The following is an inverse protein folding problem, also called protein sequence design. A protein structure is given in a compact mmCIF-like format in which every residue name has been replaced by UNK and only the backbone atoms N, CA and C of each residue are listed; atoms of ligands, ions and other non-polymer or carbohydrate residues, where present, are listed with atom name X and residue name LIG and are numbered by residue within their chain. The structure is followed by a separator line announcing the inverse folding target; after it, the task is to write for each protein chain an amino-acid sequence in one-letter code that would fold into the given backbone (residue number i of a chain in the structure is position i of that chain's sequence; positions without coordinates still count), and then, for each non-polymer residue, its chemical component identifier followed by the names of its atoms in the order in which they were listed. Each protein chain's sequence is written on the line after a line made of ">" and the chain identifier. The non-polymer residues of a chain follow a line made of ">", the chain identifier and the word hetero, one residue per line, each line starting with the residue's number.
data_IF_099940235226
#
_entry.id   IF_099940235226
#
_cell.length_a   1.000
_cell.length_b   1.000
_cell.length_c   1.000
_cell.angle_alpha   90.00
_cell.angle_beta   90.00
_cell.angle_gamma   90.00
#
_symmetry.space_group_name_H-M   'P 1'
#
loop_
_entity.id
_entity.type
_entity.pdbx_description
1 polymer ?
#
# COMPACT_ATOMS: atom_id res chain seq x y z
N UNK A 1 -6.68 -11.28 16.48
CA UNK A 1 -6.88 -10.03 17.43
C UNK A 1 -8.65 -9.65 16.81
N UNK A 2 -9.04 -8.97 17.96
CA UNK A 2 -9.91 -8.25 17.52
C UNK A 2 -10.26 -7.03 18.27
N UNK A 3 -10.84 -6.40 17.25
CA UNK A 3 -11.09 -4.93 18.16
C UNK A 3 -11.37 -4.60 19.46
N UNK A 4 -11.48 -3.62 20.40
CA UNK A 4 -11.66 -3.82 21.74
C UNK A 4 -13.29 -2.99 21.47
N UNK A 5 -13.85 -2.73 20.79
CA UNK A 5 -15.11 -1.86 20.41
C UNK A 5 -15.85 -2.47 19.00
N UNK A 6 -16.93 -2.34 19.48
CA UNK A 6 -17.96 -2.65 18.43
C UNK A 6 -18.84 -1.09 17.66
N UNK A 7 -18.19 -0.46 17.82
CA UNK A 7 -18.56 1.44 17.47
C UNK A 7 -17.81 2.16 17.86
N UNK A 8 -18.14 3.28 16.61
CA UNK A 8 -17.16 4.22 16.71
C UNK A 8 -17.18 5.68 15.89
N UNK A 9 -16.11 6.01 15.87
CA UNK A 9 -16.22 7.24 14.86
C UNK A 9 -14.60 6.82 14.72
N UNK A 10 -14.03 7.13 13.28
CA UNK A 10 -12.53 7.51 12.60
C UNK A 10 -12.23 8.53 11.86
N UNK A 11 -11.42 9.45 12.39
CA UNK A 11 -11.10 10.39 11.13
C UNK A 11 -9.59 10.01 10.93
N UNK A 12 -9.64 9.46 9.36
CA UNK A 12 -8.32 9.91 8.28
C UNK A 12 -7.44 10.36 7.93
N UNK A 13 -8.41 11.74 8.14
CA UNK A 13 -7.31 13.12 7.71
C UNK A 13 -7.14 13.04 5.96
N UNK A 14 -5.96 13.34 5.24
CA UNK A 14 -5.82 13.17 3.77
C UNK A 14 -5.07 11.49 3.39
N UNK A 15 -4.77 11.19 4.53
CA UNK A 15 -3.69 10.11 4.61
C UNK A 15 -4.47 8.78 3.69
N UNK A 16 -3.88 8.55 2.30
CA UNK A 16 -4.56 7.51 1.81
C UNK A 16 -4.41 6.15 2.22
N UNK A 17 -3.13 5.92 2.69
CA UNK A 17 -3.02 4.47 3.18
C UNK A 17 -3.74 4.18 4.56
N UNK A 18 -3.58 5.34 5.56
CA UNK A 18 -4.75 4.68 6.77
C UNK A 18 -6.21 4.82 6.46
N UNK A 19 -6.86 5.43 5.14
CA UNK A 19 -7.91 5.42 4.97
C UNK A 19 -8.09 4.51 4.50
N UNK A 20 -7.24 3.65 3.62
CA UNK A 20 -7.83 1.90 2.87
C UNK A 20 -7.30 0.75 3.83
N UNK A 21 -6.49 0.71 4.62
CA UNK A 21 -6.20 -0.03 5.89
C UNK A 21 -7.29 0.21 7.07
N UNK A 22 -7.24 1.28 7.18
CA UNK A 22 -8.31 1.04 8.57
C UNK A 22 -9.97 0.96 7.95
N UNK A 23 -10.18 1.31 6.65
CA UNK A 23 -11.55 0.67 5.84
C UNK A 23 -12.20 -0.58 5.95
N UNK A 24 -10.77 -1.01 5.08
CA UNK A 24 -10.88 -3.05 5.40
C UNK A 24 -10.90 -3.95 6.70
N UNK A 25 -9.96 -2.83 7.62
CA UNK A 25 -10.12 -3.62 9.12
C UNK A 25 -11.50 -4.00 9.69
N UNK A 26 -12.15 -2.33 9.71
CA UNK A 26 -13.26 -1.95 10.50
C UNK A 26 -14.24 -3.41 9.29
N UNK A 27 -14.48 -3.79 7.90
CA UNK A 27 -14.80 -4.36 7.10
C UNK A 27 -14.88 -5.74 7.91
N UNK A 28 -13.61 -5.88 8.56
CA UNK A 28 -13.70 -7.78 8.83
C UNK A 28 -13.48 -7.47 9.88
N UNK A 29 -14.20 -6.53 10.84
CA UNK A 29 -14.44 -6.54 12.63
C UNK A 29 -16.13 -6.15 12.91
N UNK A 30 -16.23 -7.11 13.55
CA UNK A 30 -18.27 -7.02 14.04
C UNK A 30 -17.99 -5.72 14.53
N UNK A 31 -19.11 -5.04 14.00
CA UNK A 31 -19.48 -3.90 14.37
C UNK A 31 -20.17 -2.69 13.66
N UNK A 32 -20.28 -1.58 13.85
CA UNK A 32 -21.07 -0.15 13.11
C UNK A 32 -19.83 0.98 13.09
N UNK A 33 -19.03 1.50 12.45
CA UNK A 33 -17.97 2.42 12.43
C UNK A 33 -18.29 3.37 11.51
N UNK A 34 -18.12 4.37 11.72
CA UNK A 34 -18.49 6.12 11.37
C UNK A 34 -16.87 6.48 11.17
N UNK A 35 -16.98 6.72 9.64
CA UNK A 35 -15.51 7.04 9.01
C UNK A 35 -15.34 8.53 8.18
N UNK A 36 -14.80 9.03 8.79
CA UNK A 36 -14.41 10.62 8.41
C UNK A 36 -12.99 10.47 7.65
N UNK A 37 -13.17 11.38 6.46
CA UNK A 37 -11.90 12.13 6.52
C UNK A 37 -11.63 13.56 5.78
N UNK A 38 -10.72 13.88 5.49
CA UNK A 38 -10.59 15.65 4.94
C UNK A 38 -11.29 15.69 3.36
N UNK A 39 -11.70 16.67 2.71
CA UNK A 39 -12.23 17.45 1.74
C UNK A 39 -11.18 16.41 0.54
N UNK A 40 -9.71 16.97 0.69
CA UNK A 40 -8.59 15.81 -0.16
C UNK A 40 -9.18 14.44 -0.61
N UNK A 41 -9.26 13.65 0.56
CA UNK A 41 -9.12 11.72 0.72
C UNK A 41 -10.80 11.70 -0.08
N UNK A 42 -11.84 12.47 0.10
CA UNK A 42 -13.16 12.70 -0.25
C UNK A 42 -13.34 12.32 -2.49
N UNK A 43 -12.04 12.69 -2.74
CA UNK A 43 -11.81 13.02 -4.28
C UNK A 43 -11.32 11.47 -4.48
N UNK A 44 -10.70 11.00 -3.44
CA UNK A 44 -9.37 10.02 -4.03
C UNK A 44 -10.02 8.67 -3.77
N UNK A 45 -9.58 7.70 -5.23
CA UNK A 45 -10.91 6.80 -5.01
C UNK A 45 -10.58 5.48 -3.93
N UNK A 46 -11.95 4.93 -3.86
CA UNK A 46 -12.32 3.93 -2.96
C UNK A 46 -12.94 2.83 -3.24
N UNK A 47 -13.35 2.99 -4.23
CA UNK A 47 -14.94 2.23 -5.14
C UNK A 47 -14.51 0.95 -4.59
N UNK A 48 -13.37 0.71 -5.25
CA UNK A 48 -12.74 -0.63 -6.45
C UNK A 48 -12.87 -1.57 -4.89
N UNK A 49 -11.84 -0.71 -4.02
CA UNK A 49 -12.09 -1.18 -2.10
C UNK A 49 -13.28 -1.71 -1.64
N UNK A 50 -14.17 -0.93 -1.54
CA UNK A 50 -15.62 -1.12 -1.22
C UNK A 50 -16.34 -2.02 -1.33
N UNK A 51 -16.32 -1.81 -3.37
CA UNK A 51 -16.68 -3.55 -3.84
C UNK A 51 -16.23 -4.62 -3.56
N UNK A 52 -15.18 -4.80 -3.47
CA UNK A 52 -14.64 -6.00 -2.92
C UNK A 52 -14.59 -6.14 -1.36
N UNK A 53 -15.02 -5.29 -0.39
CA UNK A 53 -15.36 -5.51 0.93
C UNK A 53 -17.08 -5.75 1.34
N UNK A 54 -17.99 -5.14 0.29
CA UNK A 54 -19.16 -5.30 0.05
C UNK A 54 -19.26 -6.91 -0.45
N UNK A 55 -18.57 -7.35 -1.39
CA UNK A 55 -18.28 -8.49 -2.25
C UNK A 55 -18.39 -9.45 -1.27
N UNK A 56 -17.58 -8.85 0.15
CA UNK A 56 -16.74 -10.06 0.90
C UNK A 56 -18.15 -10.11 2.25
N UNK A 57 -18.92 -8.81 1.96
CA UNK A 57 -19.94 -9.51 3.22
C UNK A 57 -20.13 -8.06 4.16
N UNK A 58 -19.02 -7.04 3.98
CA UNK A 58 -19.48 -5.82 4.90
C UNK A 58 -20.47 -5.01 4.28
N UNK A 59 -21.34 -4.06 4.69
CA UNK A 59 -21.79 -3.15 4.36
C UNK A 59 -21.68 -1.65 4.49
N UNK A 60 -22.04 -1.15 3.48
CA UNK A 60 -21.34 0.40 3.79
C UNK A 60 -22.48 1.27 3.38
N UNK A 61 -22.74 2.44 4.27
CA UNK A 61 -23.68 3.55 4.45
C UNK A 61 -23.39 4.88 4.01
N UNK A 62 -23.45 5.44 2.78
CA UNK A 62 -22.89 6.32 2.23
C UNK A 62 -23.30 8.07 2.77
N UNK A 63 -22.62 8.41 3.32
CA UNK A 63 -23.69 10.04 4.11
C UNK A 63 -23.68 11.04 2.64
N UNK A 64 -22.70 10.92 2.26
CA UNK A 64 -22.76 12.18 1.04
C UNK A 64 -22.82 11.81 -0.17
N UNK A 65 -21.74 11.04 -0.62
CA UNK A 65 -21.68 10.18 -2.39
C UNK A 65 -21.08 8.74 -2.62
N UNK A 66 -21.48 8.48 -3.05
CA UNK A 66 -21.82 7.11 -2.93
C UNK A 66 -19.92 6.69 -3.64
N UNK A 67 -19.48 5.79 -3.03
CA UNK A 67 -17.76 5.38 -2.56
C UNK A 67 -16.50 6.51 -2.55
N UNK A 68 -17.45 7.12 -1.92
CA UNK A 68 -17.14 8.41 -1.27
C UNK A 68 -17.33 8.15 0.51
N UNK A 69 -15.99 9.10 1.25
CA UNK A 69 -15.80 9.84 2.46
C UNK A 69 -17.17 10.76 2.95
N UNK A 70 -18.25 10.96 3.84
CA UNK A 70 -17.73 9.96 4.75
C UNK A 70 -19.06 9.12 4.84
N UNK A 71 -18.54 7.60 5.62
CA UNK A 71 -19.72 6.56 5.37
C UNK A 71 -19.59 5.71 6.68
N UNK A 72 -20.51 4.95 6.60
CA UNK A 72 -20.78 4.27 7.72
C UNK A 72 -20.37 2.73 7.38
N UNK A 73 -19.47 1.93 8.25
CA UNK A 73 -19.24 0.63 7.98
C UNK A 73 -20.38 -0.43 9.01
N UNK A 74 -21.17 -1.38 8.42
CA UNK A 74 -21.55 -2.55 9.44
C UNK A 74 -20.64 -3.50 8.87
N UNK A 75 -19.48 -4.40 9.96
CA UNK A 75 -18.69 -4.96 9.46
C UNK A 75 -19.10 -5.74 9.81
N UNK A 76 -18.39 -7.23 9.36
CA UNK A 76 -18.30 -9.18 9.57
C UNK A 76 -17.21 -9.49 9.87
N UNK A 77 -17.06 -10.19 10.65
CA UNK A 77 -15.80 -11.59 11.06
C UNK A 77 -15.98 -12.32 10.56
N UNK A 78 -16.96 -12.88 9.54
CA UNK A 78 -17.20 -13.85 9.10
C UNK A 78 -17.02 -13.80 7.24
N UNK A 79 -16.12 -13.26 6.90
CA UNK A 79 -16.18 -12.17 5.07
C UNK A 79 -16.19 -13.67 4.56
N UNK A 80 -16.75 -13.41 3.16
CA UNK A 80 -16.55 -14.30 1.93
C UNK A 80 -14.69 -15.17 2.07
N UNK A 81 -14.62 -16.28 1.96
CA UNK A 81 -13.42 -16.67 2.21
C UNK A 81 -12.79 -16.07 0.56
N UNK A 82 -13.32 -16.33 -0.50
CA UNK A 82 -12.43 -15.72 -1.90
C UNK A 82 -12.78 -14.33 -2.34
N UNK A 83 -12.02 -13.73 -2.22
CA UNK A 83 -12.03 -11.64 -2.89
C UNK A 83 -11.13 -11.74 -3.81
N UNK A 84 -11.80 -10.67 -4.44
CA UNK A 84 -11.09 -10.44 -5.94
C UNK A 84 -10.95 -8.93 -5.94
N UNK A 85 -10.32 -8.41 -5.59
CA UNK A 85 -10.17 -6.94 -5.42
C UNK A 85 -9.37 -5.80 -7.14
N UNK A 86 -9.87 -5.28 -7.89
CA UNK A 86 -9.18 -4.13 -8.89
C UNK A 86 -8.21 -3.39 -8.33
N UNK A 87 -6.95 -3.78 -8.76
CA UNK A 87 -5.75 -2.65 -8.11
C UNK A 87 -5.43 -1.77 -9.33
N UNK A 88 -6.32 -1.79 -10.95
CA UNK A 88 -5.51 -0.73 -11.37
C UNK A 88 -5.39 0.71 -11.31
N UNK A 89 -6.20 0.80 -9.68
CA UNK A 89 -5.84 2.42 -9.35
C UNK A 89 -4.99 2.28 -8.01
N UNK A 90 -5.06 1.44 -7.53
CA UNK A 90 -4.01 1.25 -6.24
C UNK A 90 -3.78 0.10 -5.75
N UNK A 91 -2.95 -0.42 -5.99
CA UNK A 91 -2.42 -2.06 -4.93
C UNK A 91 -2.64 -1.83 -3.67
N UNK A 92 -2.72 -0.82 -2.49
CA UNK A 92 -3.04 -0.44 -1.77
C UNK A 92 -4.51 -1.00 -1.26
N UNK A 93 -5.27 -1.21 -2.23
CA UNK A 93 -6.79 -2.19 -1.92
C UNK A 93 -5.87 -3.71 -1.40
N UNK A 94 -5.59 -4.65 -2.09
CA UNK A 94 -5.03 -5.42 -2.04
C UNK A 94 -4.34 -5.58 -0.87
N UNK A 95 -3.42 -4.81 -0.56
CA UNK A 95 -2.61 -4.48 0.78
C UNK A 95 -3.33 -4.57 2.19
N UNK A 96 -4.65 -3.66 2.08
CA UNK A 96 -5.53 -3.50 3.35
C UNK A 96 -6.01 -4.60 3.06
N UNK A 97 -6.46 -5.30 2.20
CA UNK A 97 -7.69 -6.33 2.39
C UNK A 97 -7.16 -7.86 2.90
N UNK A 98 -5.57 -7.92 2.35
CA UNK A 98 -4.51 -9.20 2.97
C UNK A 98 -4.32 -8.39 4.80
N UNK A 99 -3.97 -7.45 4.73
CA UNK A 99 -3.80 -7.09 6.31
C UNK A 99 -5.14 -7.43 7.36
N UNK A 100 -6.05 -6.84 6.86
CA UNK A 100 -7.26 -7.02 7.90
C UNK A 100 -7.56 -8.63 7.54
N UNK A 101 -7.33 -9.33 6.50
CA UNK A 101 -8.03 -10.96 6.68
C UNK A 101 -7.50 -11.84 7.39
N UNK A 102 -6.39 -11.22 8.59
CA UNK A 102 -6.15 -11.84 9.55
C UNK A 102 -7.32 -11.90 10.63
N UNK A 103 -8.04 -10.86 10.87
CA UNK A 103 -9.16 -10.89 11.45
C UNK A 103 -10.43 -11.66 11.17
N UNK A 104 -10.59 -11.89 9.76
CA UNK A 104 -11.44 -12.73 8.90
C UNK A 104 -11.41 -14.35 10.12
N UNK A 105 -12.39 -15.04 10.79
CA UNK A 105 -12.72 -16.08 11.03
C UNK A 105 -12.49 -17.10 10.05
N UNK A 106 -11.77 -17.92 9.78
CA UNK A 106 -11.63 -18.88 8.97
C UNK A 106 -10.62 -18.29 7.88
N UNK A 107 -9.63 -17.34 7.52
CA UNK A 107 -8.92 -16.96 6.45
C UNK A 107 -9.82 -16.21 5.55
N UNK A 108 -9.14 -15.56 4.26
CA UNK A 108 -9.20 -15.27 3.40
C UNK A 108 -8.26 -15.59 2.43
N UNK A 109 -8.75 -15.89 0.71
CA UNK A 109 -8.00 -16.11 -0.07
C UNK A 109 -8.48 -14.88 -1.02
N UNK A 110 -7.23 -14.14 -1.50
CA UNK A 110 -7.06 -12.35 -2.26
C UNK A 110 -6.65 -12.71 -3.44
N UNK A 111 -7.17 -12.01 -4.93
CA UNK A 111 -6.26 -12.34 -5.82
C UNK A 111 -6.92 -10.98 -6.52
N UNK A 112 -5.86 -10.51 -7.12
CA UNK A 112 -5.66 -8.66 -7.79
C UNK A 112 -6.41 -9.30 -9.02
N UNK A 113 -6.73 -7.90 -9.72
CA UNK A 113 -7.36 -7.98 -11.17
C UNK A 113 -6.72 -6.72 -11.35
N UNK A 114 -5.91 -6.98 -12.61
CA UNK A 114 -4.66 -5.68 -13.14
C UNK A 114 -3.06 -5.94 -12.01
N UNK A 115 -2.51 -5.09 -12.66
CA UNK A 115 -0.89 -5.09 -12.17
C UNK A 115 0.22 -4.40 -11.75
N UNK A 116 -0.79 -3.20 -11.46
CA UNK A 116 -0.20 -1.97 -10.93
C UNK A 116 -0.05 -2.16 -9.09
N UNK A 117 1.72 -1.91 -9.06
CA UNK A 117 2.37 -1.61 -7.95
C UNK A 117 2.07 -2.85 -7.16
N UNK A 118 2.89 -3.72 -7.89
CA UNK A 118 2.70 -5.45 -7.35
C UNK A 118 3.82 -5.37 -6.41
N UNK A 119 4.80 -4.63 -6.47
CA UNK A 119 6.24 -4.63 -5.78
C UNK A 119 5.49 -3.79 -4.06
N UNK A 120 4.66 -3.20 -3.79
CA UNK A 120 3.61 -2.47 -2.63
C UNK A 120 3.16 -3.56 -1.64
N UNK A 121 2.41 -5.11 -2.78
CA UNK A 121 1.71 -5.95 -2.27
C UNK A 121 2.69 -6.88 -1.83
N UNK A 122 3.69 -7.21 -2.32
CA UNK A 122 5.18 -8.17 -1.67
C UNK A 122 5.49 -7.48 -0.37
N UNK A 123 5.85 -6.19 -0.73
CA UNK A 123 6.12 -5.56 0.61
C UNK A 123 5.32 -5.75 1.93
N UNK A 124 4.08 -5.84 1.50
CA UNK A 124 2.81 -5.99 2.53
C UNK A 124 3.70 -7.21 2.79
N UNK A 125 3.17 -8.50 2.43
CA UNK A 125 3.17 -9.85 2.45
C UNK A 125 4.64 -10.20 3.45
N UNK A 126 5.67 -9.38 2.99
CA UNK A 126 6.43 -9.62 3.43
C UNK A 126 7.02 -9.05 5.31
N UNK A 127 6.04 -7.81 5.24
CA UNK A 127 6.15 -7.19 6.44
C UNK A 127 4.74 -7.97 7.18
N UNK A 128 3.72 -9.03 6.65
CA UNK A 128 3.14 -9.63 7.45
C UNK A 128 4.10 -11.28 7.86
N UNK A 129 4.88 -11.32 7.00
CA UNK A 129 6.03 -12.63 7.08
C UNK A 129 6.33 -12.43 8.57
N UNK A 130 7.00 -11.19 8.52
CA UNK A 130 7.92 -10.40 9.80
C UNK A 130 7.13 -10.66 10.76
N UNK A 131 5.38 -10.32 11.05
CA UNK A 131 4.83 -10.48 12.31
C UNK A 131 3.90 -12.03 12.73
N UNK A 132 4.28 -12.75 11.88
CA UNK A 132 3.99 -14.54 11.41
C UNK A 132 2.47 -14.35 11.10
N UNK A 133 2.51 -13.30 10.41
CA UNK A 133 0.75 -13.90 9.58
C UNK A 133 0.84 -13.88 8.30
N UNK A 134 2.00 -13.97 7.73
CA UNK A 134 2.85 -13.85 6.30
C UNK A 134 0.98 -14.85 5.63
N UNK A 135 1.00 -13.82 4.29
CA UNK A 135 0.08 -14.68 3.15
C UNK A 135 0.90 -15.70 2.74
N UNK A 136 0.18 -17.51 2.21
CA UNK A 136 0.88 -17.65 1.17
C UNK A 136 0.41 -17.61 -0.32
N UNK A 137 1.55 -17.04 -0.77
CA UNK A 137 1.24 -16.33 -2.49
C UNK A 137 1.47 -17.93 -3.91
N UNK A 138 0.60 -17.78 -4.61
CA UNK A 138 0.23 -18.91 -5.40
C UNK A 138 0.30 -18.15 -6.74
N UNK A 139 1.22 -18.52 -7.70
CA UNK A 139 0.87 -17.86 -8.97
C UNK A 139 -0.44 -18.72 -9.55
N UNK A 140 -0.85 -17.43 -10.65
CA UNK A 140 -2.02 -17.89 -11.20
C UNK A 140 -1.79 -17.38 -12.67
N UNK A 141 -2.23 -17.85 -13.85
CA UNK A 141 -2.28 -17.32 -14.99
C UNK A 141 -2.09 -16.04 -15.24
N UNK A 142 -3.02 -15.28 -14.85
CA UNK A 142 -3.26 -13.46 -14.86
C UNK A 142 -2.53 -12.97 -13.66
N UNK A 143 -1.41 -13.04 -12.79
CA UNK A 143 -1.58 -12.37 -11.63
C UNK A 143 -1.43 -13.35 -10.45
N UNK A 144 -1.82 -13.41 -9.15
CA UNK A 144 -1.21 -14.12 -8.03
C UNK A 144 -2.73 -13.81 -6.80
N UNK A 145 -2.28 -15.32 -6.47
CA UNK A 145 -3.54 -15.39 -5.05
C UNK A 145 -3.04 -15.11 -4.11
N UNK A 146 -3.31 -14.98 -2.53
CA UNK A 146 -2.48 -14.56 -1.40
C UNK A 146 -3.62 -15.43 -0.66
N UNK A 147 -3.36 -16.14 0.18
CA UNK A 147 -4.03 -17.30 1.40
C UNK A 147 -3.89 -16.46 2.49
N UNK A 148 -4.65 -15.86 3.02
CA UNK A 148 -3.93 -15.79 4.61
C UNK A 148 -5.07 -16.17 5.71
N UNK A 149 -3.79 -17.13 6.64
CA UNK A 149 -4.92 -18.09 7.33
C UNK A 149 -4.44 -17.85 9.13
N UNK A 150 -3.36 -16.82 9.30
CA UNK A 150 -2.47 -16.97 10.31
C UNK A 150 -3.35 -15.79 11.48
N UNK A 151 -1.71 -15.39 12.29
CA UNK A 151 -2.78 -14.52 13.43
C UNK A 151 -1.02 -13.47 13.64
N UNK A 152 -1.56 -12.77 13.99
CA UNK A 152 -0.51 -11.13 14.14
C UNK A 152 0.81 -11.88 15.73
N UNK A 153 1.96 -12.12 15.23
CA UNK A 153 2.60 -12.01 16.85
C UNK A 153 3.09 -10.90 16.93
N UNK A 154 3.08 -10.41 18.77
CA UNK A 154 4.06 -9.24 19.01
C UNK A 154 5.38 -9.29 18.79
N UNK A 155 5.97 -8.41 18.29
CA UNK A 155 8.00 -8.73 17.86
C UNK A 155 8.29 -7.35 18.14
N UNK A 156 9.50 -7.16 19.00
CA UNK A 156 10.35 -6.00 18.35
C UNK A 156 11.17 -5.76 16.36
N UNK A 157 10.23 -4.63 16.17
CA UNK A 157 10.51 -3.97 14.65
C UNK A 157 11.40 -3.45 14.62
N UNK A 158 12.59 -2.90 13.35
CA UNK A 158 13.36 -1.91 13.29
C UNK A 158 12.55 -1.16 12.11
N UNK A 159 11.61 -0.52 11.95
CA UNK A 159 11.21 0.32 10.60
C UNK A 159 12.42 0.90 9.72
N UNK A 160 12.76 0.30 8.84
CA UNK A 160 13.97 0.72 7.73
C UNK A 160 13.06 2.16 7.49
N UNK A 161 14.30 3.31 6.96
CA UNK A 161 13.71 4.75 6.66
C UNK A 161 12.89 4.75 5.43
N UNK A 162 12.25 6.27 5.11
CA UNK A 162 11.39 6.31 3.92
C UNK A 162 12.10 6.62 2.83
N UNK A 163 12.17 5.74 2.18
CA UNK A 163 13.41 5.25 0.78
C UNK A 163 13.11 6.61 -0.15
N UNK A 164 11.76 6.81 -0.18
CA UNK A 164 11.53 7.70 -1.05
C UNK A 164 11.20 8.89 -1.03
N UNK A 165 11.53 9.12 0.58
CA UNK A 165 11.67 10.65 0.86
C UNK A 165 13.59 10.40 0.92
N UNK A 166 13.86 9.60 1.10
CA UNK A 166 15.29 9.38 0.65
C UNK A 166 16.23 9.75 -0.30
N UNK A 167 15.27 9.32 -1.46
CA UNK A 167 15.27 9.74 -2.71
C UNK A 167 15.93 10.80 -3.56
N UNK A 168 15.35 11.95 -2.38
CA UNK A 168 15.36 13.57 -2.93
C UNK A 168 16.88 13.98 -2.06
N UNK A 169 17.49 13.66 -1.15
CA UNK A 169 18.65 13.71 -0.79
C UNK A 169 19.49 13.17 -1.58
N UNK A 170 19.35 12.03 -1.72
CA UNK A 170 20.30 11.61 -3.50
C UNK A 170 19.95 12.14 -4.59
N UNK A 171 19.46 12.76 -5.11
CA UNK A 171 19.16 13.81 -5.93
C UNK A 171 19.57 14.91 -5.86
N UNK A 172 19.72 15.43 -4.77
CA UNK A 172 20.44 16.75 -3.93
C UNK A 172 21.72 16.71 -4.35
N UNK A 173 22.08 15.48 -4.42
CA UNK A 173 23.82 15.38 -4.43
C UNK A 173 24.36 15.26 -5.74
N UNK A 174 23.36 15.04 -6.84
CA UNK A 174 23.46 15.22 -8.53
C UNK A 174 23.21 16.57 -8.81
N UNK A 175 22.54 17.53 -8.13
CA UNK A 175 22.47 18.69 -8.25
C UNK A 175 23.54 19.84 -7.59
N UNK A 176 24.23 19.64 -6.38
CA UNK A 176 25.07 20.06 -5.77
C UNK A 176 26.41 19.59 -5.60
N UNK A 177 27.21 18.49 -6.28
CA UNK A 177 27.80 18.11 -6.36
C UNK A 177 28.41 17.70 -4.78
N UNK A 178 27.78 17.24 -4.20
CA UNK A 178 27.82 16.57 -2.61
C UNK A 178 27.69 15.19 -2.31
N UNK A 179 27.71 14.55 -1.29
CA UNK A 179 28.18 13.31 -0.62
C UNK A 179 27.25 12.75 0.23
N UNK A 180 25.97 13.15 0.16
CA UNK A 180 24.63 13.20 1.24
C UNK A 180 24.40 11.86 1.82
N UNK A 181 24.33 11.07 2.93
CA UNK A 181 24.31 9.88 3.08
C UNK A 181 22.75 9.85 4.11
N UNK A 182 21.55 8.71 3.58
CA UNK A 182 20.64 8.71 4.82
C UNK A 182 21.27 7.70 5.56
N UNK A 183 20.73 7.88 7.10
CA UNK A 183 21.47 6.84 7.71
C UNK A 183 20.53 5.66 7.85
N UNK A 184 20.73 4.63 7.49
CA UNK A 184 20.08 3.08 7.40
C UNK A 184 19.52 3.16 6.26
N UNK A 185 19.77 3.81 5.08
CA UNK A 185 19.32 3.29 3.93
C UNK A 185 20.25 2.21 3.70
N UNK A 186 19.56 0.47 3.16
CA UNK A 186 20.94 -0.47 3.01
C UNK A 186 19.80 -0.82 1.45
N UNK A 187 21.37 -1.23 0.85
CA UNK A 187 20.65 -2.11 -0.51
C UNK A 187 19.70 -2.59 -0.54
N UNK A 188 19.45 -3.71 0.76
CA UNK A 188 18.37 -4.92 0.32
C UNK A 188 17.17 -4.28 0.87
N UNK A 189 16.51 -3.08 1.15
CA UNK A 189 15.30 -2.25 1.19
C UNK A 189 14.33 -2.69 0.71
N UNK A 190 13.38 -3.39 1.00
CA UNK A 190 12.45 -3.93 0.54
C UNK A 190 11.21 -3.36 -0.01
N UNK A 191 11.46 -1.82 -0.18
CA UNK A 191 10.80 -0.19 -1.23
C UNK A 191 11.68 -0.35 -2.20
N UNK A 192 10.75 -0.15 -3.51
CA UNK A 192 10.96 -0.83 -4.49
C UNK A 192 12.03 0.72 -4.90
N UNK A 193 11.74 1.77 -4.51
CA UNK A 193 12.80 3.24 -4.47
C UNK A 193 13.80 3.15 -4.80
N UNK A 194 14.42 1.99 -3.45
CA UNK A 194 16.14 2.13 -3.58
C UNK A 194 16.75 1.71 -4.32
N UNK A 195 15.75 1.19 -5.49
CA UNK A 195 16.37 1.39 -7.21
C UNK A 195 17.15 2.50 -7.79
N UNK A 196 15.89 3.58 -7.19
CA UNK A 196 16.50 5.10 -7.58
C UNK A 196 17.97 5.62 -7.53
N UNK A 197 17.89 5.27 -6.06
CA UNK A 197 19.33 5.04 -5.35
C UNK A 197 20.46 4.73 -5.87
N UNK A 198 20.42 3.16 -5.94
CA UNK A 198 21.11 2.41 -6.79
C UNK A 198 21.82 3.41 -8.05
N UNK A 199 20.87 3.09 -8.83
CA UNK A 199 20.85 4.11 -10.23
C UNK A 199 22.07 5.16 -9.68
N UNK A 200 21.53 6.26 -9.19
CA UNK A 200 22.44 7.62 -9.12
C UNK A 200 23.87 7.15 -8.21
N UNK A 201 23.98 5.97 -7.26
CA UNK A 201 25.56 5.73 -7.10
C UNK A 201 25.91 4.85 -8.19
N UNK A 202 25.13 4.43 -9.23
CA UNK A 202 25.80 3.83 -10.17
C UNK A 202 27.07 5.10 -11.41
N UNK A 203 25.90 6.19 -11.24
CA UNK A 203 26.79 7.04 -11.97
C UNK A 203 25.80 7.31 -13.08
N UNK A 204 24.52 7.20 -12.82
CA UNK A 204 23.64 7.57 -13.87
C UNK A 204 23.96 8.47 -14.18
N UNK A 205 23.73 9.02 -15.68
CA UNK A 205 24.14 10.77 -16.31
C UNK A 205 23.38 10.73 -17.65
N UNK A 206 22.27 9.85 -17.30
CA UNK A 206 21.40 10.24 -18.27
C UNK A 206 21.29 9.10 -19.11
N UNK A 207 19.89 9.10 -19.99
CA UNK A 207 20.25 8.13 -21.08
C UNK A 207 18.68 7.30 -20.68
N UNK A 208 18.54 5.98 -21.29
CA UNK A 208 17.10 5.27 -20.97
C UNK A 208 17.35 4.84 -19.29
N UNK A 209 16.06 5.09 -18.71
CA UNK A 209 15.26 4.36 -17.16
C UNK A 209 14.07 4.02 -17.07
N UNK A 210 14.06 2.56 -16.93
CA UNK A 210 12.69 1.76 -17.26
C UNK A 210 12.34 2.19 -15.29
N UNK A 211 11.47 2.70 -14.96
CA UNK A 211 10.92 3.66 -13.65
C UNK A 211 9.60 2.62 -13.01
N UNK A 212 9.57 1.81 -14.06
CA UNK A 212 8.03 0.87 -14.08
C UNK A 212 7.82 0.19 -12.05
N UNK A 213 9.07 -0.08 -11.92
CA UNK A 213 8.88 -0.54 -10.56
C UNK A 213 9.39 0.46 -9.33
N UNK A 214 10.20 1.42 -9.61
CA UNK A 214 10.10 2.79 -8.98
C UNK A 214 8.99 3.94 -9.48
N UNK A 215 8.48 3.89 -10.25
CA UNK A 215 7.87 5.20 -10.73
C UNK A 215 7.59 6.33 -9.81
N UNK A 216 7.40 6.14 -8.52
CA UNK A 216 6.95 7.18 -7.84
C UNK A 216 8.04 8.11 -7.68
N UNK A 217 9.27 7.89 -7.98
CA UNK A 217 10.52 8.42 -8.22
C UNK A 217 10.60 8.90 -9.18
N UNK A 218 9.33 9.22 -10.75
CA UNK A 218 9.94 9.94 -11.70
C UNK A 218 10.16 11.11 -11.58
N UNK A 219 9.14 12.10 -11.11
CA UNK A 219 8.95 13.22 -10.71
C UNK A 219 10.45 14.17 -10.04
N UNK A 220 10.80 13.14 -9.31
CA UNK A 220 12.74 13.12 -9.03
C UNK A 220 13.29 13.45 -9.71
N UNK A 221 13.35 12.21 -10.86
CA UNK A 221 14.30 12.40 -11.69
C UNK A 221 14.00 13.32 -12.72
N UNK A 222 12.87 13.27 -12.96
CA UNK A 222 12.46 14.73 -14.19
C UNK A 222 13.18 15.78 -13.73
N UNK A 223 13.33 16.10 -12.29
CA UNK A 223 13.95 17.65 -11.92
C UNK A 223 14.95 17.50 -12.19
N UNK A 224 15.58 16.12 -11.39
CA UNK A 224 17.11 16.41 -11.78
C UNK A 224 17.80 16.10 -12.93
N UNK A 225 17.12 15.84 -14.20
CA UNK A 225 17.53 15.72 -15.66
C UNK A 225 17.92 16.58 -16.76
N UNK A 226 17.59 17.87 -16.15
CA UNK A 226 18.21 18.30 -16.57
C UNK A 226 20.13 19.04 -16.54
N UNK A 227 20.74 18.47 -14.96
CA UNK A 227 21.77 18.27 -14.83
C UNK A 227 22.43 17.00 -14.88
N UNK A 228 22.21 16.36 -15.83
CA UNK A 228 22.67 15.01 -16.64
C UNK A 228 23.75 15.51 -17.81
N UNK A 229 24.61 14.75 -18.34
CA UNK A 229 25.06 15.23 -19.78
C UNK A 229 24.63 14.41 -20.48
N UNK A 230 23.40 13.86 -20.78
CA UNK A 230 22.56 13.05 -21.82
C UNK A 230 21.10 13.08 -21.43
N UNK A 231 20.30 13.25 -22.80
CA UNK A 231 19.04 13.14 -22.44
C UNK A 231 18.17 12.20 -21.87
N UNK A 232 17.40 12.29 -20.48
CA UNK A 232 16.60 10.99 -20.22
C UNK A 232 15.30 10.96 -20.66
N UNK A 233 15.48 9.56 -20.82
CA UNK A 233 13.93 8.86 -21.41
C UNK A 233 13.28 8.02 -19.64
N UNK A 234 12.38 8.41 -19.80
CA UNK A 234 11.36 7.56 -18.49
C UNK A 234 10.59 6.43 -18.81
#
# INVERSE_FOLDING_TARGET
>A
GRLPVKSGEVYVGSAGTAARFITALLAFSEGEFLVRSSEQMKKRPMGDLIAALEGAGACFEFLEKKDCFPFKIFGTSTPAKDITVDITKSSQFMSAILMAGVCAKGGVRVSASGSHGTDYIDMTADMMWSFGAGPEKRALESGAEYAVNGAYSARKYDIEPDISAACYFYAMNRILGTDIKVRGVMPRSMQGDIKFIELMKGGFDGGEADMSSFSDQALTMAAIAPYFSKPTHI
#
